data_IF_931521418053
#
_entry.id   IF_931521418053
#
_cell.length_a   1.000
_cell.length_b   1.000
_cell.length_c   1.000
_cell.angle_alpha   90.00
_cell.angle_beta   90.00
_cell.angle_gamma   90.00
#
_symmetry.space_group_name_H-M   'P 1'
#
loop_
_entity.id
_entity.type
_entity.pdbx_description
1 polymer ?
#
# COMPACT_ATOMS: atom_id res chain seq x y z
N UNK A 1 -19.13 -0.61 -10.75
CA UNK A 1 -18.12 0.01 -12.03
C UNK A 1 -17.62 -1.36 -12.08
N UNK A 2 -17.82 -1.77 -13.71
CA UNK A 2 -17.17 -2.98 -14.35
C UNK A 2 -15.66 -2.36 -14.59
N UNK A 3 -15.22 -3.68 -14.65
CA UNK A 3 -13.58 -3.23 -14.24
C UNK A 3 -12.95 -3.46 -16.35
N UNK A 4 -14.16 -2.53 -16.84
CA UNK A 4 -13.41 -2.68 -18.22
C UNK A 4 -12.44 -1.85 -18.66
N UNK A 5 -11.90 -1.96 -20.12
CA UNK A 5 -11.23 -1.05 -20.46
C UNK A 5 -11.32 0.52 -20.33
N UNK A 6 -12.78 0.77 -20.67
CA UNK A 6 -12.78 2.22 -20.79
C UNK A 6 -13.29 2.93 -19.96
N UNK A 7 -13.15 2.28 -18.42
CA UNK A 7 -14.03 3.17 -16.93
C UNK A 7 -12.14 2.95 -16.71
N UNK A 8 -11.01 2.86 -17.21
CA UNK A 8 -9.45 2.83 -16.44
C UNK A 8 -8.93 3.77 -17.44
N UNK A 9 -9.08 4.10 -18.87
CA UNK A 9 -8.22 4.75 -19.87
C UNK A 9 -9.01 5.90 -19.54
N UNK A 10 -10.70 6.10 -18.99
CA UNK A 10 -11.03 7.13 -18.99
C UNK A 10 -10.41 7.78 -17.42
N UNK A 11 -10.59 7.00 -16.69
CA UNK A 11 -10.28 7.47 -14.96
C UNK A 11 -8.88 7.66 -14.90
N UNK A 12 -7.61 7.28 -16.13
CA UNK A 12 -6.74 7.26 -15.49
C UNK A 12 -6.00 8.87 -17.00
N UNK A 13 -6.71 9.19 -17.93
CA UNK A 13 -6.57 10.33 -18.16
C UNK A 13 -7.09 11.56 -17.73
N UNK A 14 -7.74 11.48 -16.94
CA UNK A 14 -8.17 12.41 -15.90
C UNK A 14 -7.25 12.31 -14.68
N UNK A 15 -6.74 11.30 -14.48
CA UNK A 15 -5.42 11.66 -13.75
C UNK A 15 -4.36 12.38 -14.09
N UNK A 16 -4.12 12.11 -15.60
CA UNK A 16 -2.94 12.47 -16.34
C UNK A 16 -3.17 14.32 -16.33
N UNK A 17 -4.72 14.89 -16.31
CA UNK A 17 -4.50 16.67 -16.18
C UNK A 17 -4.26 16.66 -14.49
N UNK A 18 -3.88 15.80 -13.57
CA UNK A 18 -3.74 16.74 -12.38
C UNK A 18 -1.93 16.28 -12.45
N UNK A 19 -1.54 15.01 -12.88
CA UNK A 19 -0.44 14.32 -12.65
C UNK A 19 0.50 14.26 -14.06
N UNK A 20 1.15 15.00 -14.23
CA UNK A 20 2.00 14.36 -15.11
C UNK A 20 2.90 13.92 -15.68
N UNK A 21 3.00 12.59 -16.58
CA UNK A 21 3.48 11.35 -17.06
C UNK A 21 5.45 11.90 -17.12
N UNK A 22 6.01 11.31 -16.08
CA UNK A 22 7.13 11.04 -15.54
C UNK A 22 7.99 9.62 -15.56
N UNK A 23 9.37 9.69 -16.16
CA UNK A 23 10.17 8.86 -15.54
C UNK A 23 9.97 8.66 -14.16
N UNK A 24 10.44 9.42 -13.04
CA UNK A 24 10.18 9.73 -11.66
C UNK A 24 8.74 9.20 -11.70
N UNK A 25 7.80 9.05 -11.83
CA UNK A 25 6.85 9.12 -11.74
C UNK A 25 6.83 7.14 -11.13
N UNK A 26 5.94 6.75 -10.10
CA UNK A 26 5.99 5.64 -9.74
C UNK A 26 4.38 5.15 -9.36
N UNK A 27 3.61 3.90 -10.14
CA UNK A 27 2.24 3.78 -10.53
C UNK A 27 2.19 2.51 -9.50
N UNK A 28 1.41 2.48 -8.50
CA UNK A 28 1.39 0.85 -7.73
C UNK A 28 -0.51 0.63 -7.73
N UNK A 29 -0.68 -0.35 -8.37
CA UNK A 29 -1.77 -0.76 -8.69
C UNK A 29 -2.13 -2.61 -8.60
N UNK A 30 -3.49 -3.11 -8.85
CA UNK A 30 -3.37 -4.36 -9.00
C UNK A 30 -2.94 -4.65 -10.18
N UNK A 31 -2.45 -6.22 -10.49
CA UNK A 31 -1.95 -6.64 -11.89
C UNK A 31 -3.65 -6.85 -12.49
N UNK A 32 -4.36 -6.61 -12.77
CA UNK A 32 -5.27 -7.10 -13.67
C UNK A 32 -4.88 -6.61 -15.40
N UNK A 33 -5.18 -6.65 -16.30
CA UNK A 33 -4.44 -6.53 -17.33
C UNK A 33 -5.24 -5.21 -18.20
N UNK A 34 -6.58 -4.84 -17.58
CA UNK A 34 -6.61 -3.81 -18.38
C UNK A 34 -6.06 -2.46 -17.47
N UNK A 35 -6.03 -2.51 -16.26
CA UNK A 35 -5.17 -1.63 -15.86
C UNK A 35 -3.80 -1.57 -16.08
N UNK A 36 -3.00 -2.84 -16.02
CA UNK A 36 -1.46 -2.64 -17.34
C UNK A 36 -1.04 -2.30 -18.15
N UNK A 37 -2.86 -2.37 -19.12
CA UNK A 37 -2.46 -2.08 -20.39
C UNK A 37 -2.70 -0.63 -20.58
N UNK A 38 -3.57 -0.05 -19.78
CA UNK A 38 -3.91 1.32 -19.90
C UNK A 38 -3.14 2.39 -18.70
N UNK A 39 -2.18 1.82 -18.09
CA UNK A 39 -1.47 2.70 -17.70
C UNK A 39 -0.13 2.90 -18.60
N UNK A 40 0.17 1.46 -19.21
CA UNK A 40 1.01 1.89 -19.94
C UNK A 40 0.80 2.65 -20.96
N UNK A 41 -0.66 2.67 -21.68
CA UNK A 41 -1.02 3.80 -23.12
C UNK A 41 -1.31 4.99 -22.25
N UNK A 42 -1.84 5.51 -21.02
CA UNK A 42 -1.86 6.87 -20.23
C UNK A 42 -0.32 7.59 -20.01
N UNK A 43 0.32 6.33 -19.24
CA UNK A 43 1.58 6.96 -18.28
C UNK A 43 2.88 6.18 -19.02
N UNK A 44 2.91 6.14 -20.43
CA UNK A 44 4.22 5.64 -20.92
C UNK A 44 5.41 5.72 -20.44
N UNK A 45 5.90 6.82 -19.69
CA UNK A 45 7.09 6.78 -18.93
C UNK A 45 7.08 6.29 -17.43
N UNK A 46 5.97 6.74 -16.50
CA UNK A 46 6.03 6.06 -15.59
C UNK A 46 6.30 5.01 -15.32
N UNK A 47 7.03 4.20 -14.13
CA UNK A 47 7.51 3.17 -13.63
C UNK A 47 5.87 2.35 -12.86
N UNK A 48 5.29 1.31 -13.69
CA UNK A 48 4.73 0.60 -13.09
C UNK A 48 5.18 -1.05 -11.89
N UNK A 49 4.44 -0.77 -10.74
CA UNK A 49 4.65 -2.02 -9.73
C UNK A 49 3.02 -2.47 -9.37
N UNK A 50 3.77 -3.64 -9.25
CA UNK A 50 2.60 -4.53 -8.41
C UNK A 50 2.79 -4.55 -7.21
N UNK A 51 0.63 -4.50 -6.82
CA UNK A 51 1.04 -4.61 -5.62
C UNK A 51 1.08 -5.67 -4.28
N UNK A 52 1.92 -5.85 -3.62
CA UNK A 52 2.52 -7.06 -2.89
C UNK A 52 1.18 -8.03 -2.85
N UNK A 53 0.54 -7.54 -1.80
CA UNK A 53 -1.12 -8.17 -1.07
C UNK A 53 -1.57 -8.66 -2.31
N UNK A 54 -2.04 -8.17 -3.27
CA UNK A 54 -2.74 -8.44 -4.61
C UNK A 54 -1.52 -9.80 -5.51
N UNK A 55 -0.70 -9.56 -5.28
CA UNK A 55 0.36 -10.90 -5.97
C UNK A 55 0.66 -12.09 -4.87
N UNK A 56 0.34 -11.78 -3.50
CA UNK A 56 0.08 -12.69 -2.51
C UNK A 56 -1.41 -13.54 -2.21
N UNK A 57 -2.46 -12.87 -2.34
CA UNK A 57 -3.38 -13.25 -2.77
C UNK A 57 -3.68 -14.27 -4.29
N UNK A 58 -2.78 -13.49 -5.46
CA UNK A 58 -3.00 -14.42 -6.58
C UNK A 58 -2.22 -15.56 -5.84
N UNK A 59 -1.28 -15.66 -5.53
CA UNK A 59 -0.18 -17.20 -5.34
C UNK A 59 -1.08 -18.20 -4.48
N UNK A 60 -1.77 -17.09 -3.37
CA UNK A 60 -2.51 -18.03 -2.33
C UNK A 60 -3.47 -19.14 -3.04
N UNK A 61 -4.13 -17.81 -4.19
CA UNK A 61 -5.16 -18.86 -4.68
C UNK A 61 -5.02 -19.91 -5.85
N UNK A 62 -3.47 -19.52 -6.20
CA UNK A 62 -3.22 -19.97 -7.79
C UNK A 62 -2.89 -22.02 -7.07
N UNK A 63 -1.43 -21.74 -5.81
CA UNK A 63 -0.87 -22.67 -5.34
C UNK A 63 -2.14 -23.54 -4.04
N UNK A 64 -2.34 -22.72 -3.83
CA UNK A 64 -2.95 -22.80 -2.46
C UNK A 64 -1.87 -23.04 -1.04
N UNK A 65 -0.98 -22.09 -0.83
CA UNK A 65 0.24 -22.59 0.21
C UNK A 65 0.10 -20.73 0.46
N UNK A 66 -0.37 -20.73 1.98
CA UNK A 66 -0.20 -19.20 2.72
C UNK A 66 1.40 -19.32 2.65
N UNK A 67 2.21 -20.51 3.15
CA UNK A 67 3.85 -20.12 3.17
C UNK A 67 4.20 -20.07 2.28
N UNK A 68 3.71 -20.19 0.80
CA UNK A 68 4.50 -19.37 -0.30
C UNK A 68 4.23 -18.30 -0.76
N UNK A 69 3.07 -17.61 -0.17
CA UNK A 69 2.60 -16.15 -0.69
C UNK A 69 3.98 -15.55 0.78
N UNK A 70 3.74 -16.00 1.74
CA UNK A 70 4.78 -15.28 2.81
C UNK A 70 6.44 -15.42 2.29
N UNK A 71 6.79 -16.62 1.68
CA UNK A 71 8.24 -16.39 1.05
C UNK A 71 8.34 -15.81 -0.17
N UNK A 72 6.90 -15.52 -1.03
CA UNK A 72 7.22 -14.42 -1.66
C UNK A 72 7.08 -13.25 -1.43
N UNK A 73 6.28 -12.10 -0.35
CA UNK A 73 6.38 -11.37 0.58
C UNK A 73 7.87 -11.18 1.30
N UNK A 74 8.35 -11.92 1.72
CA UNK A 74 9.88 -11.89 2.37
C UNK A 74 10.72 -11.41 1.02
N UNK A 75 10.73 -12.29 -0.05
CA UNK A 75 11.52 -12.20 -1.44
C UNK A 75 11.65 -10.75 -1.60
N UNK A 76 10.04 -9.91 -1.90
CA UNK A 76 9.83 -9.27 -2.81
C UNK A 76 10.62 -7.75 -1.97
N UNK A 77 10.42 -8.14 -0.15
CA UNK A 77 10.80 -7.09 0.52
C UNK A 77 12.11 -7.31 0.80
N UNK A 78 13.14 -7.61 0.38
CA UNK A 78 14.42 -7.72 0.58
C UNK A 78 15.18 -6.38 -0.43
N UNK A 79 16.51 -6.06 0.07
CA UNK A 79 17.07 -4.53 -0.07
C UNK A 79 18.00 -5.02 -0.91
N UNK A 80 18.92 -6.22 -0.90
CA UNK A 80 20.46 -6.44 -1.45
C UNK A 80 19.41 -7.85 -2.64
N UNK A 81 20.30 -7.68 -3.74
CA UNK A 81 20.25 -8.65 -4.58
C UNK A 81 20.35 -10.28 -4.13
N UNK A 82 21.46 -10.42 -3.75
CA UNK A 82 21.97 -11.65 -2.88
C UNK A 82 21.06 -12.22 -1.91
N UNK A 83 20.22 -11.43 -0.81
CA UNK A 83 19.55 -11.91 -0.02
C UNK A 83 18.16 -12.09 -1.15
N UNK A 84 17.85 -11.39 -2.01
CA UNK A 84 16.40 -11.51 -2.85
C UNK A 84 16.53 -13.08 -3.39
N UNK A 85 17.65 -12.79 -4.14
CA UNK A 85 17.64 -14.57 -5.26
C UNK A 85 18.11 -15.72 -4.48
N UNK A 86 18.71 -15.95 -3.24
CA UNK A 86 18.75 -16.59 -2.00
C UNK A 86 17.12 -17.03 -1.64
N UNK A 87 16.54 -16.22 -1.24
CA UNK A 87 15.07 -16.06 -1.38
C UNK A 87 13.88 -16.67 -2.14
N UNK A 88 14.62 -16.21 -3.62
CA UNK A 88 13.94 -17.03 -4.96
C UNK A 88 14.21 -18.02 -4.99
N UNK A 89 15.35 -18.60 -4.83
CA UNK A 89 15.82 -19.84 -4.90
C UNK A 89 14.94 -20.65 -3.78
N UNK A 90 14.59 -20.53 -3.00
CA UNK A 90 13.97 -21.02 -1.80
C UNK A 90 12.40 -21.24 -2.57
N UNK A 91 11.80 -20.05 -3.08
CA UNK A 91 10.45 -20.49 -3.82
C UNK A 91 11.03 -20.99 -5.32
N UNK A 92 12.16 -21.40 -5.59
CA UNK A 92 11.99 -22.19 -6.83
C UNK A 92 12.22 -23.67 -6.37
N UNK A 93 12.55 -23.94 -5.14
CA UNK A 93 13.33 -25.11 -4.49
C UNK A 93 11.49 -25.64 -3.93
N UNK A 94 10.82 -25.04 -3.47
CA UNK A 94 9.66 -25.15 -2.82
C UNK A 94 8.49 -25.54 -3.13
N UNK A 95 8.33 -24.63 -4.98
CA UNK A 95 7.78 -24.73 -5.98
C UNK A 95 7.34 -24.42 -7.54
N UNK A 96 8.27 -25.04 -8.27
CA UNK A 96 9.19 -24.13 -9.45
C UNK A 96 8.09 -23.52 -10.16
N UNK A 97 6.90 -24.27 -10.02
CA UNK A 97 5.81 -23.35 -11.16
C UNK A 97 5.64 -22.21 -10.33
N UNK A 98 5.40 -22.08 -9.28
CA UNK A 98 5.06 -20.59 -8.59
C UNK A 98 6.72 -19.75 -8.86
N UNK A 99 8.03 -19.94 -8.83
CA UNK A 99 8.76 -19.57 -9.24
C UNK A 99 8.73 -18.96 -10.80
N UNK A 100 8.18 -19.46 -11.74
CA UNK A 100 8.36 -19.71 -13.14
C UNK A 100 6.83 -18.55 -13.41
N UNK A 101 5.82 -18.57 -12.48
CA UNK A 101 4.86 -17.58 -12.46
C UNK A 101 5.52 -16.11 -11.97
N UNK A 102 6.60 -15.77 -11.09
CA UNK A 102 6.79 -14.97 -10.46
C UNK A 102 7.85 -14.06 -11.52
N UNK A 103 8.80 -15.22 -12.56
CA UNK A 103 9.37 -15.07 -13.55
C UNK A 103 8.73 -14.16 -14.76
N UNK A 104 7.48 -14.42 -14.97
CA UNK A 104 7.10 -14.50 -15.92
C UNK A 104 6.52 -12.71 -15.71
N UNK A 105 5.66 -12.27 -14.84
CA UNK A 105 5.69 -11.09 -14.02
C UNK A 105 6.28 -10.17 -14.51
N UNK A 106 8.26 -10.92 -14.36
CA UNK A 106 9.57 -9.79 -14.26
C UNK A 106 9.38 -9.33 -12.73
N UNK A 107 10.28 -9.68 -12.08
CA UNK A 107 10.74 -9.27 -10.45
C UNK A 107 11.05 -7.70 -10.60
N UNK A 108 11.26 -7.38 -11.79
CA UNK A 108 11.34 -5.75 -11.73
C UNK A 108 9.98 -4.67 -11.20
N UNK A 109 8.90 -6.04 -11.48
CA UNK A 109 7.20 -5.20 -11.29
C UNK A 109 7.22 -5.15 -9.85
N UNK A 110 7.63 -6.12 -8.91
CA UNK A 110 6.70 -6.91 -7.61
C UNK A 110 7.85 -6.94 -6.62
N UNK A 111 9.58 -7.22 -7.12
CA UNK A 111 10.20 -6.69 -5.76
C UNK A 111 10.85 -5.45 -5.81
N UNK A 112 11.10 -5.28 -4.45
CA UNK A 112 12.13 -3.84 -4.43
C UNK A 112 12.88 -4.06 -5.27
N UNK A 113 14.13 -4.95 -5.16
CA UNK A 113 15.60 -4.89 -5.19
C UNK A 113 15.59 -4.13 -6.71
N UNK A 114 14.88 -5.24 -7.32
CA UNK A 114 14.58 -4.88 -8.87
C UNK A 114 14.03 -3.90 -10.05
N UNK A 115 12.65 -3.03 -8.57
CA UNK A 115 12.01 -1.91 -9.20
C UNK A 115 13.04 -1.05 -9.78
N UNK A 116 12.85 -0.34 -10.76
CA UNK A 116 13.27 0.58 -11.65
C UNK A 116 13.28 1.95 -11.27
N UNK A 117 12.28 2.05 -10.84
CA UNK A 117 11.47 3.17 -10.26
C UNK A 117 11.45 4.07 -9.03
N UNK A 118 11.32 4.86 -8.23
CA UNK A 118 11.12 5.32 -7.05
C UNK A 118 9.68 4.96 -5.92
N UNK A 119 9.77 3.88 -5.62
CA UNK A 119 8.70 3.28 -5.01
C UNK A 119 8.71 3.39 -3.32
N UNK A 120 9.85 4.20 -2.55
CA UNK A 120 9.81 4.18 -1.17
C UNK A 120 9.51 3.50 -0.06
N UNK A 121 9.37 2.54 -0.11
CA UNK A 121 9.29 1.44 0.49
C UNK A 121 7.51 1.21 0.23
N UNK A 122 6.95 1.91 -0.38
CA UNK A 122 5.45 1.30 -0.77
C UNK A 122 5.60 0.07 -1.92
N UNK A 123 5.27 -0.88 -1.49
CA UNK A 123 4.94 -2.03 -1.62
C UNK A 123 3.18 -2.67 -2.39
N UNK A 124 2.73 -1.98 -1.39
CA UNK A 124 1.16 -2.18 -1.47
C UNK A 124 0.28 -1.07 -2.11
N UNK A 125 -0.87 -1.09 -2.27
CA UNK A 125 -2.20 -0.25 -2.69
C UNK A 125 -3.09 0.15 -1.36
N UNK A 126 -2.74 -0.39 -0.40
CA UNK A 126 -3.05 -0.10 0.67
C UNK A 126 -3.94 1.48 1.47
N UNK A 127 -2.94 2.54 0.58
CA UNK A 127 -3.73 3.94 0.98
C UNK A 127 -4.84 4.07 -0.07
N UNK A 128 -4.81 3.78 -1.01
CA UNK A 128 -6.06 3.19 -2.39
C UNK A 128 -7.53 2.50 -1.36
N UNK A 129 -7.02 1.23 -0.97
CA UNK A 129 -8.15 0.20 -0.16
C UNK A 129 -8.68 0.84 0.82
N UNK A 130 -7.79 1.60 1.54
CA UNK A 130 -8.46 1.97 2.36
C UNK A 130 -9.29 3.56 2.32
N UNK A 131 -8.82 4.37 1.80
CA UNK A 131 -9.30 5.56 0.97
C UNK A 131 -10.86 4.57 0.26
N UNK A 132 -11.20 4.19 -0.75
CA UNK A 132 -11.70 3.31 -1.32
C UNK A 132 -13.21 2.77 -0.35
N UNK A 133 -12.35 2.82 0.86
CA UNK A 133 -13.30 1.77 1.94
C UNK A 133 -13.70 2.63 2.70
N UNK A 134 -13.38 3.55 3.12
CA UNK A 134 -13.91 4.88 3.63
C UNK A 134 -14.58 5.86 2.89
N UNK A 135 -14.57 6.18 1.80
CA UNK A 135 -16.02 6.67 1.16
C UNK A 135 -16.75 5.66 0.56
N UNK A 136 -16.92 4.11 0.72
CA UNK A 136 -17.97 3.41 0.17
C UNK A 136 -18.91 3.54 0.61
N UNK A 137 -19.48 4.59 1.74
CA UNK A 137 -20.73 4.83 2.64
C UNK A 137 -21.44 6.03 1.65
N UNK A 138 -20.57 6.29 1.47
CA UNK A 138 -20.73 8.37 0.31
C UNK A 138 -21.49 7.52 -1.25
N UNK A 139 -20.91 6.36 -1.69
CA UNK A 139 -20.88 5.96 -2.92
C UNK A 139 -22.26 6.25 -3.54
N UNK A 140 -23.09 5.65 -2.77
CA UNK A 140 -24.58 5.43 -2.91
C UNK A 140 -24.96 7.04 -2.75
N UNK A 141 -24.86 8.20 -2.43
CA UNK A 141 -25.65 9.16 -2.31
C UNK A 141 -24.92 9.98 -3.81
N UNK A 142 -26.05 10.96 -3.69
CA UNK A 142 -25.88 12.20 -4.55
C UNK A 142 -24.47 12.87 -5.03
N UNK A 143 -23.78 13.62 -6.09
CA UNK A 143 -22.56 13.20 -6.01
C UNK A 143 -22.21 14.88 -5.20
N UNK A 144 -23.13 15.46 -5.34
CA UNK A 144 -22.85 16.65 -4.14
C UNK A 144 -22.33 16.32 -3.01
N UNK A 145 -23.47 15.27 -2.64
CA UNK A 145 -22.92 14.78 -0.84
C UNK A 145 -21.78 13.81 -1.06
N UNK A 146 -22.02 13.21 -1.72
CA UNK A 146 -20.51 12.89 -1.90
C UNK A 146 -19.43 13.25 -2.34
N UNK A 147 -19.15 14.62 -2.52
CA UNK A 147 -17.98 15.59 -2.67
C UNK A 147 -18.10 16.13 -1.22
N UNK A 148 -19.05 16.56 -0.96
CA UNK A 148 -19.60 17.34 1.22
C UNK A 148 -18.75 16.20 1.63
N UNK A 149 -19.34 14.91 1.66
CA UNK A 149 -18.42 13.98 2.49
C UNK A 149 -17.19 13.86 2.26
N UNK A 150 -16.47 13.68 1.03
CA UNK A 150 -15.21 13.13 1.02
C UNK A 150 -13.92 14.83 1.63
N UNK A 151 -14.54 15.88 1.30
CA UNK A 151 -14.22 17.33 1.43
C UNK A 151 -14.62 17.22 3.50
N UNK A 152 -15.09 17.21 4.27
CA UNK A 152 -15.36 16.91 5.38
C UNK A 152 -14.32 15.74 6.01
N UNK A 153 -13.83 14.86 5.36
CA UNK A 153 -13.44 13.40 5.60
C UNK A 153 -12.51 14.04 5.63
N UNK A 154 -12.04 14.37 4.73
CA UNK A 154 -10.22 15.27 4.31
C UNK A 154 -9.82 16.08 5.40
N UNK A 155 -10.43 17.39 5.54
CA UNK A 155 -10.78 18.08 6.79
C UNK A 155 -10.49 18.00 8.10
N UNK A 156 -10.82 16.89 8.17
CA UNK A 156 -11.42 16.40 9.57
C UNK A 156 -9.42 15.59 9.91
N UNK A 157 -9.60 14.58 9.02
CA UNK A 157 -8.24 14.00 9.06
C UNK A 157 -6.50 14.77 8.93
N UNK A 158 -6.54 16.22 8.34
CA UNK A 158 -5.95 16.88 7.98
C UNK A 158 -5.91 17.82 9.47
N UNK A 159 -6.63 18.42 9.84
CA UNK A 159 -6.65 18.57 10.95
C UNK A 159 -6.68 18.23 12.55
N UNK A 160 -6.56 16.34 12.67
CA UNK A 160 -6.50 15.56 13.98
C UNK A 160 -4.61 15.41 13.53
N UNK A 161 -4.30 15.77 12.25
CA UNK A 161 -2.66 15.75 11.72
C UNK A 161 -1.84 16.11 12.52
N UNK A 162 -2.65 17.48 11.88
CA UNK A 162 -2.02 18.73 12.54
C UNK A 162 -1.48 18.79 14.21
N UNK A 163 -3.10 18.46 14.73
CA UNK A 163 -3.13 18.46 16.41
C UNK A 163 -1.86 17.49 17.07
N UNK A 164 -2.21 16.40 16.31
CA UNK A 164 -1.07 15.35 16.75
C UNK A 164 0.37 15.48 16.50
N UNK A 165 0.74 16.28 15.04
CA UNK A 165 2.35 17.03 14.85
C UNK A 165 2.42 18.11 15.60
N UNK A 166 1.59 19.16 16.27
CA UNK A 166 2.15 20.00 17.23
C UNK A 166 2.70 19.60 18.79
N UNK A 167 1.62 18.42 18.80
CA UNK A 167 2.08 17.95 20.40
C UNK A 167 3.30 17.35 20.14
N UNK A 168 3.77 16.74 19.10
CA UNK A 168 5.37 16.05 18.65
C UNK A 168 6.37 16.64 18.45
N UNK A 169 7.06 16.40 19.60
CA UNK A 169 8.90 17.40 19.28
C UNK A 169 9.83 16.16 19.00
N UNK A 170 9.46 15.22 17.98
CA UNK A 170 10.50 15.09 17.20
C UNK A 170 10.95 15.63 15.66
N UNK A 171 11.88 15.25 15.21
CA UNK A 171 12.07 15.93 14.07
C UNK A 171 11.07 15.65 12.69
N UNK A 172 10.37 14.32 12.92
CA UNK A 172 9.91 13.94 11.78
C UNK A 172 7.88 13.75 12.42
N UNK A 173 7.23 13.42 11.34
CA UNK A 173 5.77 12.99 11.69
C UNK A 173 6.03 12.09 12.96
N UNK A 174 4.96 11.81 13.64
CA UNK A 174 4.66 10.82 14.96
C UNK A 174 4.95 9.70 14.48
N UNK A 175 4.39 8.54 13.34
CA UNK A 175 4.29 7.65 12.11
C UNK A 175 5.70 7.49 12.11
N UNK A 176 6.25 8.20 11.23
CA UNK A 176 8.08 8.00 10.84
C UNK A 176 9.07 7.69 12.00
N UNK A 177 8.71 8.88 12.77
CA UNK A 177 9.37 9.16 14.14
C UNK A 177 9.55 7.48 14.92
N UNK A 178 8.16 6.93 15.15
CA UNK A 178 8.02 5.29 15.23
C UNK A 178 9.07 4.61 14.70
N UNK A 179 9.01 4.45 13.34
CA UNK A 179 9.86 3.88 12.54
C UNK A 179 11.32 3.70 12.45
N UNK A 180 11.59 5.09 12.40
CA UNK A 180 13.13 5.28 12.54
C UNK A 180 13.43 4.81 13.91
N UNK A 181 12.42 4.96 15.49
CA UNK A 181 13.24 4.35 16.53
C UNK A 181 12.86 2.85 16.62
N UNK A 182 12.48 2.11 15.77
CA UNK A 182 12.46 0.88 15.32
C UNK A 182 13.46 0.19 15.27
N UNK A 183 13.52 1.35 13.95
CA UNK A 183 15.33 0.88 13.10
C UNK A 183 16.62 1.54 14.10
N UNK A 184 16.47 2.11 14.37
CA UNK A 184 17.52 2.52 15.61
C UNK A 184 17.75 1.21 16.60
N UNK A 185 16.46 0.80 17.20
CA UNK A 185 17.07 0.11 17.99
C UNK A 185 17.21 -1.78 17.37
N UNK A 186 16.79 -1.54 16.33
CA UNK A 186 17.07 -3.20 15.42
C UNK A 186 18.79 -2.96 15.26
N UNK A 187 19.00 -2.13 14.71
CA UNK A 187 20.57 -1.61 14.33
C UNK A 187 21.80 -1.24 15.56
N UNK A 188 21.23 -1.11 16.58
CA UNK A 188 21.97 -1.01 17.99
C UNK A 188 23.05 -2.20 18.80
N UNK A 189 24.15 -1.58 18.63
CA UNK A 189 25.34 -2.46 18.34
C UNK A 189 25.72 -2.25 17.14
N UNK A 190 25.46 -2.50 15.93
CA UNK A 190 26.15 -1.93 14.19
C UNK A 190 27.37 -1.40 14.47
N UNK A 191 28.48 -1.31 14.23
CA UNK A 191 29.47 -0.30 14.00
C UNK A 191 29.45 -0.06 12.66
N UNK A 192 29.97 1.67 12.84
CA UNK A 192 30.03 2.15 10.94
C UNK A 192 30.94 2.25 11.31
N UNK A 193 32.14 2.51 10.04
CA UNK A 193 33.14 2.94 10.13
C UNK A 193 33.38 3.87 8.45
N UNK A 194 33.75 5.03 8.63
CA UNK A 194 33.84 5.61 7.90
C UNK A 194 34.74 5.38 6.58
N UNK A 195 34.02 4.66 5.24
CA UNK A 195 35.50 3.95 4.27
C UNK A 195 36.06 5.83 3.13
N UNK A 196 34.54 6.04 2.73
CA UNK A 196 35.26 7.45 2.03
C UNK A 196 34.45 8.82 2.40
N UNK A 197 34.33 10.10 1.87
CA UNK A 197 34.30 11.22 2.19
C UNK A 197 32.28 10.69 2.45
N UNK A 198 31.63 10.48 1.72
CA UNK A 198 30.57 10.35 1.41
C UNK A 198 29.94 8.40 1.41
N UNK A 199 30.74 7.94 1.94
CA UNK A 199 31.14 5.81 1.76
C UNK A 199 31.10 5.58 3.48
N UNK A 200 30.17 4.87 4.21
CA UNK A 200 30.28 4.60 5.45
C UNK A 200 29.96 2.65 5.47
N UNK A 201 30.91 1.98 5.54
CA UNK A 201 31.09 1.00 5.97
C UNK A 201 30.05 0.18 7.34
N UNK A 202 29.26 -0.64 7.36
CA UNK A 202 28.44 -0.62 8.61
C UNK A 202 28.68 -2.25 8.95
N UNK A 203 29.16 -2.67 9.71
CA UNK A 203 29.29 -4.20 10.23
C UNK A 203 28.02 -4.35 11.08
N UNK A 204 27.23 -5.10 10.56
CA UNK A 204 25.98 -5.33 11.54
C UNK A 204 26.15 -6.11 12.52
N UNK A 205 25.20 -6.38 13.56
CA UNK A 205 25.18 -7.62 14.80
C UNK A 205 25.35 -8.77 14.49
N UNK A 206 25.26 -9.27 13.33
CA UNK A 206 25.64 -10.95 12.76
C UNK A 206 26.81 -10.46 11.75
N UNK A 207 27.87 -9.93 12.07
CA UNK A 207 29.29 -9.45 11.10
C UNK A 207 28.79 -9.23 9.83
N UNK A 208 27.85 -9.19 9.51
CA UNK A 208 27.38 -8.71 7.95
C UNK A 208 27.76 -7.26 7.41
N UNK A 209 28.43 -7.53 6.53
CA UNK A 209 29.57 -5.92 6.45
C UNK A 209 28.05 -5.23 5.12
N UNK A 210 28.16 -4.22 5.22
CA UNK A 210 27.28 -3.24 4.21
C UNK A 210 28.24 -2.02 3.60
N UNK A 211 27.91 -1.48 2.49
CA UNK A 211 28.36 -0.08 2.06
C UNK A 211 27.35 0.78 2.22
N UNK A 212 27.23 1.56 2.46
CA UNK A 212 26.42 2.87 2.12
C UNK A 212 26.83 3.88 1.51
N UNK A 213 26.60 4.86 0.38
CA UNK A 213 26.48 5.56 -0.03
C UNK A 213 25.71 6.42 0.01
N UNK A 214 26.03 7.92 0.54
CA UNK A 214 24.99 8.99 1.20
C UNK A 214 25.25 10.07 -0.23
N UNK A 215 26.00 10.15 -0.68
CA UNK A 215 25.66 11.39 -1.94
C UNK A 215 24.56 10.87 -3.10
N UNK A 216 24.49 10.04 -3.55
CA UNK A 216 23.63 9.43 -3.60
C UNK A 216 22.03 9.09 -3.84
N UNK A 217 21.86 8.67 -2.14
CA UNK A 217 20.73 9.11 -1.96
C UNK A 217 20.00 10.68 -1.57
N UNK A 218 20.93 11.43 -1.03
CA UNK A 218 20.76 13.04 -0.40
C UNK A 218 19.78 13.40 -1.21
N UNK A 219 20.25 13.84 -2.93
CA UNK A 219 19.52 14.44 -3.69
C UNK A 219 18.02 13.97 -4.19
N UNK A 220 17.30 12.64 -3.47
CA UNK A 220 16.76 11.84 -3.87
C UNK A 220 15.51 12.30 -2.87
N UNK A 221 16.40 12.30 -2.05
CA UNK A 221 15.51 12.76 -0.65
C UNK A 221 14.80 14.43 -0.66
N UNK A 222 15.62 15.18 -1.49
CA UNK A 222 15.07 16.51 -1.22
C UNK A 222 14.14 16.72 -2.69
N UNK A 223 14.86 16.05 -3.67
CA UNK A 223 13.53 16.54 -4.48
C UNK A 223 11.92 15.86 -4.10
N UNK A 224 12.07 14.90 -3.43
CA UNK A 224 10.47 14.14 -2.87
C UNK A 224 9.72 14.85 -1.93
N UNK A 225 10.78 16.21 -1.80
CA UNK A 225 9.81 17.14 -0.54
C UNK A 225 10.00 18.44 -0.66
N UNK A 226 10.43 19.00 -1.82
CA UNK A 226 10.48 20.06 -2.47
C UNK A 226 8.91 20.56 -3.13
N UNK A 227 8.06 19.82 -3.26
CA UNK A 227 6.85 19.80 -3.17
C UNK A 227 5.98 20.54 -1.98
N UNK A 228 5.36 22.13 -2.53
CA UNK A 228 4.85 22.53 -1.58
C UNK A 228 3.12 22.33 -1.66
N UNK A 229 2.23 21.95 -0.51
CA UNK A 229 1.10 21.56 -0.82
C UNK A 229 0.62 22.84 -0.01
N UNK A 230 0.56 23.63 -0.71
CA UNK A 230 -0.49 25.08 -0.28
C UNK A 230 -1.97 24.75 -0.36
N UNK A 231 -2.76 24.93 1.20
CA UNK A 231 -4.31 25.15 0.68
C UNK A 231 -4.61 25.56 -0.08
N UNK A 232 -6.18 25.09 -0.54
CA UNK A 232 -6.94 25.53 -1.34
C UNK A 232 -7.69 26.42 -0.73
N UNK A 233 -7.78 27.26 -0.89
CA UNK A 233 -8.97 28.55 -0.43
C UNK A 233 -10.45 28.00 -0.58
N UNK A 234 -11.04 28.70 0.10
CA UNK A 234 -12.61 28.36 0.45
C UNK A 234 -13.44 28.14 -0.74
N UNK A 235 -14.40 26.87 -0.54
CA UNK A 235 -15.38 26.56 -1.92
C UNK A 235 -16.30 27.44 -3.06
N UNK A 236 -15.84 28.61 -2.48
CA UNK A 236 -17.16 29.65 -2.71
C UNK A 236 -16.50 29.91 -4.27
N UNK A 237 -15.45 29.82 -4.91
CA UNK A 237 -15.00 30.50 -6.58
C UNK A 237 -14.70 29.77 -7.29
N UNK A 238 -14.97 28.49 -7.55
CA UNK A 238 -14.38 27.38 -8.73
C UNK A 238 -15.62 28.25 -9.45
N UNK A 239 -14.85 28.76 -10.70
CA UNK A 239 -16.04 29.06 -11.97
C UNK A 239 -16.13 27.64 -12.85
N UNK A 240 -17.30 27.47 -12.64
CA UNK A 240 -17.64 26.39 -13.54
C UNK A 240 -17.24 26.46 -15.08
N UNK A 241 -16.48 26.09 -15.53
CA UNK A 241 -16.97 25.36 -16.92
C UNK A 241 -17.44 24.83 -17.88
N UNK A 242 -17.87 26.08 -19.10
CA UNK A 242 -18.66 25.85 -19.69
C UNK A 242 -18.84 24.72 -20.39
N UNK A 243 -18.25 23.70 -20.53
CA UNK A 243 -18.34 22.44 -21.16
C UNK A 243 -19.00 20.98 -19.97
N UNK A 244 -19.09 21.26 -18.59
CA UNK A 244 -19.80 20.57 -17.88
C UNK A 244 -21.18 20.01 -17.62
N UNK A 245 -22.02 21.05 -17.83
CA UNK A 245 -23.40 21.01 -18.15
C UNK A 245 -23.92 20.28 -19.23
N UNK A 246 -23.21 19.73 -20.17
CA UNK A 246 -23.88 19.09 -21.49
C UNK A 246 -22.99 18.00 -21.30
N UNK A 247 -23.00 17.39 -20.39
CA UNK A 247 -22.10 15.95 -20.01
C UNK A 247 -23.09 14.58 -19.47
N UNK A 248 -23.15 13.80 -20.37
CA UNK A 248 -24.13 13.01 -19.98
C UNK A 248 -23.53 11.83 -18.86
N UNK A 249 -24.40 12.67 -17.81
CA UNK A 249 -23.74 11.53 -16.42
C UNK A 249 -24.93 10.57 -16.23
N UNK A 250 -24.71 9.56 -16.62
CA UNK A 250 -25.60 8.17 -16.48
C UNK A 250 -25.71 7.70 -14.96
N UNK A 251 -26.70 6.80 -14.20
CA UNK A 251 -26.99 5.91 -13.46
C UNK A 251 -25.52 5.24 -12.45
N UNK A 252 -25.24 5.46 -11.63
CA UNK A 252 -23.84 4.58 -11.03
C UNK A 252 -24.39 3.33 -10.91
N UNK A 253 -24.76 2.23 -11.78
CA UNK A 253 -24.05 1.00 -11.68
C UNK A 253 -23.51 0.42 -10.39
N UNK A 254 -23.87 0.32 -9.35
CA UNK A 254 -23.40 -0.51 -8.15
C UNK A 254 -23.63 -1.82 -7.53
N UNK A 255 -23.45 -3.03 -8.34
CA UNK A 255 -23.34 -3.82 -7.50
C UNK A 255 -22.87 -4.32 -6.78
N UNK A 256 -22.59 -4.68 -5.43
CA UNK A 256 -21.47 -5.11 -4.35
C UNK A 256 -21.75 -6.46 -3.99
N UNK A 257 -20.65 -6.86 -4.37
CA UNK A 257 -20.27 -8.27 -4.01
C UNK A 257 -20.82 -8.80 -2.90
N UNK A 258 -20.88 -9.56 -2.81
CA UNK A 258 -21.73 -10.73 -1.07
C UNK A 258 -20.36 -10.37 -0.42
N UNK A 259 -20.24 -10.48 0.82
CA UNK A 259 -19.72 -10.89 1.87
C UNK A 259 -19.61 -9.99 3.14
N UNK A 260 -18.87 -10.33 4.57
CA UNK A 260 -18.94 -9.25 5.16
C UNK A 260 -17.85 -8.25 5.07
N UNK A 261 -18.07 -7.08 5.13
CA UNK A 261 -16.86 -5.93 5.57
C UNK A 261 -15.97 -6.51 6.65
N UNK A 262 -14.68 -5.85 6.75
CA UNK A 262 -13.63 -6.18 7.53
C UNK A 262 -13.41 -4.76 7.95
N UNK A 263 -13.80 -4.94 8.81
CA UNK A 263 -13.86 -3.64 9.83
C UNK A 263 -12.74 -3.50 10.79
N UNK A 264 -11.75 -3.91 10.41
CA UNK A 264 -10.23 -4.06 10.89
C UNK A 264 -9.17 -4.09 9.74
N UNK A 265 -8.55 -2.82 9.85
CA UNK A 265 -7.47 -2.15 9.00
C UNK A 265 -6.60 -2.99 9.46
N UNK A 266 -5.83 -4.09 7.66
CA UNK A 266 -4.83 -4.84 8.25
C UNK A 266 -2.92 -3.86 8.16
N UNK A 267 -2.40 -3.66 8.86
CA UNK A 267 -1.15 -3.33 8.95
C UNK A 267 -0.17 -4.01 7.98
N UNK A 268 0.56 -2.44 7.28
CA UNK A 268 2.25 -2.98 6.44
C UNK A 268 2.91 -3.32 7.41
N UNK A 269 4.00 -4.14 6.97
CA UNK A 269 5.47 -4.72 7.44
C UNK A 269 5.60 -3.18 7.83
N UNK A 270 6.46 -3.42 9.13
CA UNK A 270 6.72 -2.28 10.01
C UNK A 270 5.46 -1.10 10.92
N UNK A 271 4.48 -1.65 10.66
CA UNK A 271 3.61 -0.66 11.66
C UNK A 271 3.15 -1.69 12.78
N UNK A 272 3.59 -1.21 14.14
CA UNK A 272 3.14 -2.13 15.01
C UNK A 272 1.17 -2.42 14.92
N UNK A 273 1.47 -3.80 15.09
CA UNK A 273 -0.19 -4.18 15.32
C UNK A 273 -1.20 -3.66 16.14
N UNK A 274 -1.72 -3.23 16.04
CA UNK A 274 -3.21 -3.12 17.13
C UNK A 274 -2.97 -4.11 18.37
N UNK A 275 -2.66 -4.03 19.27
CA UNK A 275 -2.60 -5.04 20.85
C UNK A 275 -3.75 -5.66 20.25
N UNK A 276 -3.70 -7.04 20.65
CA UNK A 276 -5.37 -7.55 20.00
C UNK A 276 -5.73 -7.52 21.65
N UNK A 277 -7.04 -6.53 21.22
CA UNK A 277 -8.04 -6.54 22.20
C UNK A 277 -8.25 -8.03 22.98
N UNK A 278 -7.90 -8.97 23.72
CA UNK A 278 -8.16 -10.11 24.58
C UNK A 278 -9.74 -9.58 24.68
N UNK A 279 -10.48 -10.86 23.99
CA UNK A 279 -12.21 -11.18 24.28
C UNK A 279 -12.45 -11.00 25.56
N UNK A 280 -12.75 -10.07 26.26
CA UNK A 280 -12.95 -9.83 27.67
C UNK A 280 -14.45 -10.86 28.11
N UNK A 281 -15.09 -10.75 26.89
CA UNK A 281 -17.09 -11.39 27.19
C UNK A 281 -16.23 -12.67 26.33
N UNK A 282 -16.64 -13.95 26.77
CA UNK A 282 -16.90 -15.77 26.59
C UNK A 282 -17.99 -15.34 25.30
N UNK A 283 -17.82 -16.21 24.65
CA UNK A 283 -18.86 -16.50 23.48
C UNK A 283 -20.14 -16.74 24.18
N UNK A 284 -21.49 -16.75 24.14
CA UNK A 284 -22.41 -17.77 24.54
C UNK A 284 -22.71 -18.73 23.28
N UNK A 285 -23.10 -19.77 23.34
CA UNK A 285 -23.76 -21.06 22.40
C UNK A 285 -25.20 -20.46 22.80
N UNK A 286 -25.53 -20.25 21.41
CA UNK A 286 -26.65 -20.09 20.68
C UNK A 286 -27.89 -21.52 21.36
N UNK A 287 -27.48 -22.88 21.64
CA UNK A 287 -28.05 -23.88 21.53
C UNK A 287 -27.98 -24.22 23.09
N UNK A 288 -26.73 -24.28 24.11
CA UNK A 288 -26.83 -24.47 25.31
C UNK A 288 -26.58 -23.69 26.08
N UNK A 289 -26.47 -22.66 26.01
CA UNK A 289 -26.33 -21.28 27.02
C UNK A 289 -24.66 -21.38 27.35
N UNK A 290 -23.60 -22.38 26.84
CA UNK A 290 -22.41 -22.34 27.70
C UNK A 290 -21.41 -21.60 27.00
N UNK A 291 -20.51 -21.22 27.70
CA UNK A 291 -19.37 -19.93 27.63
C UNK A 291 -18.38 -20.61 26.50
N UNK A 292 -17.47 -19.88 25.89
CA UNK A 292 -16.02 -20.39 25.15
C UNK A 292 -16.57 -21.15 24.04
N UNK A 293 -17.82 -21.18 23.38
CA UNK A 293 -18.03 -21.84 22.02
C UNK A 293 -18.93 -21.61 21.16
N UNK A 294 -19.20 -22.13 20.30
CA UNK A 294 -20.82 -21.68 19.35
C UNK A 294 -21.49 -22.23 19.14
N UNK A 295 -22.86 -22.19 18.27
CA UNK A 295 -23.53 -23.31 17.97
C UNK A 295 -22.88 -24.39 17.14
N UNK A 296 -21.87 -23.98 16.45
CA UNK A 296 -21.43 -25.23 15.46
C UNK A 296 -20.34 -26.34 16.03
N UNK A 297 -19.94 -25.93 16.93
CA UNK A 297 -18.95 -26.57 17.96
C UNK A 297 -19.79 -27.40 19.41
N UNK A 298 -20.99 -27.10 19.35
CA UNK A 298 -22.10 -27.17 20.40
C UNK A 298 -22.05 -29.04 20.44
N UNK A 299 -21.77 -29.59 21.32
CA UNK A 299 -21.56 -31.16 21.61
C UNK A 299 -22.85 -31.90 22.32
N UNK A 300 -23.47 -30.75 22.59
CA UNK A 300 -25.33 -30.90 22.97
C UNK A 300 -25.88 -31.39 21.97
N UNK A 301 -26.77 -32.71 21.98
CA UNK A 301 -27.98 -32.63 21.62
C UNK A 301 -28.75 -31.96 20.82
N UNK A 302 -29.43 -31.75 19.55
CA UNK A 302 -30.39 -30.56 18.45
C UNK A 302 -31.40 -31.05 19.66
#
# INVERSE_FOLDING_TARGET
MEKTHDAWTWFLSMVERIIVDSSTLTIISDRHVSIVSDISQTFPKAHHGACIVHLMRKVVSRYKSKGLAKLVCEAAFQFRRADFDAKFDKIKMANPACFKYLEDIHTSKWSRTYFLGNRYNLMTSNIAEQLNNAISKSRASPIVEMFMFIQRMLTRWFSAMRTKSSKHRGFYIPEVDKVIQTHIKLTKGSKISPSKEWSFSIRGLFGHGNTVHLDTKTQHWIDTYAGVIYPETDIGEFSIPPALPDLPIGPLRTRRPSGRPKESRIPSTGEIPPVKKTKTVPNKCSRCGGTWHNQTRCVCPI
#
